data_IF_612071832979
#
_entry.id   IF_612071832979
#
_cell.length_a   1.000
_cell.length_b   1.000
_cell.length_c   1.000
_cell.angle_alpha   90.00
_cell.angle_beta   90.00
_cell.angle_gamma   90.00
#
_symmetry.space_group_name_H-M   'P 1'
#
loop_
_entity.id
_entity.type
_entity.pdbx_description
1 polymer ?
#
# COMPACT_ATOMS: atom_id res chain seq x y z
N UNK A 1 -34.30 -7.93 0.94
CA UNK A 1 -34.93 -6.81 0.15
C UNK A 1 -33.82 -6.38 -0.49
N UNK A 2 -33.69 -5.52 -2.13
CA UNK A 2 -32.58 -4.80 -2.65
C UNK A 2 -33.12 -3.37 -1.50
N UNK A 3 -31.97 -2.65 -1.17
CA UNK A 3 -32.07 -1.62 -0.79
C UNK A 3 -31.98 -0.15 -1.53
N UNK A 4 -32.57 0.44 -1.93
CA UNK A 4 -32.88 1.59 -3.06
C UNK A 4 -31.54 2.45 -2.27
N UNK A 5 -30.71 3.15 -3.64
CA UNK A 5 -29.90 3.86 -3.35
C UNK A 5 -30.19 4.93 -3.84
N UNK A 6 -29.97 6.12 -2.81
CA UNK A 6 -30.32 7.76 -3.12
C UNK A 6 -29.91 8.36 -4.12
N UNK A 7 -30.02 9.40 -4.12
CA UNK A 7 -29.16 9.99 -5.27
C UNK A 7 -28.24 10.93 -4.45
N UNK A 8 -27.34 10.86 -4.87
CA UNK A 8 -26.02 11.22 -4.53
C UNK A 8 -26.40 12.82 -3.44
N UNK A 9 -27.00 13.93 -3.86
CA UNK A 9 -27.53 14.89 -3.16
C UNK A 9 -28.47 14.87 -1.51
N UNK A 10 -28.53 13.14 -1.28
CA UNK A 10 -28.98 12.78 -0.04
C UNK A 10 -27.99 11.95 0.84
N UNK A 11 -27.47 12.55 0.45
CA UNK A 11 -25.63 11.97 1.21
C UNK A 11 -24.47 12.78 1.03
N UNK A 12 -25.10 14.26 0.35
CA UNK A 12 -24.39 15.57 0.70
C UNK A 12 -24.15 15.97 2.50
N UNK A 13 -24.51 15.50 3.32
CA UNK A 13 -24.08 16.08 4.74
C UNK A 13 -23.37 14.94 5.09
N UNK A 14 -23.52 13.63 5.02
CA UNK A 14 -22.26 12.47 5.30
C UNK A 14 -20.49 12.70 4.44
N UNK A 15 -21.21 13.13 3.32
CA UNK A 15 -20.30 13.22 2.44
C UNK A 15 -19.04 14.88 3.01
N UNK A 16 -19.59 15.67 3.26
CA UNK A 16 -19.16 16.76 4.27
C UNK A 16 -18.18 16.41 5.18
N UNK A 17 -19.14 15.23 6.20
CA UNK A 17 -18.58 15.05 7.41
C UNK A 17 -17.44 13.66 6.77
N UNK A 18 -17.04 12.64 5.60
CA UNK A 18 -16.00 12.11 5.69
C UNK A 18 -14.77 13.46 4.78
N UNK A 19 -15.24 14.37 4.81
CA UNK A 19 -14.31 15.35 3.87
C UNK A 19 -13.43 16.27 4.88
N UNK A 20 -14.04 16.11 6.35
CA UNK A 20 -13.11 17.02 7.22
C UNK A 20 -11.61 16.50 7.30
N UNK A 21 -11.07 17.72 7.17
CA UNK A 21 -9.34 18.03 6.88
C UNK A 21 -8.59 17.47 8.36
N UNK A 22 -9.46 17.45 9.45
CA UNK A 22 -8.69 17.15 10.69
C UNK A 22 -8.11 15.53 10.50
N UNK A 23 -8.70 14.59 9.75
CA UNK A 23 -8.90 13.01 9.94
C UNK A 23 -9.65 12.68 11.37
N UNK A 24 -9.87 13.49 12.11
CA UNK A 24 -10.23 12.59 13.36
C UNK A 24 -11.50 11.68 13.66
N UNK A 25 -12.09 12.31 12.43
CA UNK A 25 -14.12 11.53 12.27
C UNK A 25 -13.21 10.26 11.56
N UNK A 26 -12.30 9.88 10.56
CA UNK A 26 -11.79 8.99 9.67
C UNK A 26 -11.39 8.05 10.39
N UNK A 27 -10.55 8.60 11.39
CA UNK A 27 -9.39 7.83 12.29
C UNK A 27 -10.92 6.73 13.28
N UNK A 28 -11.83 7.73 14.23
CA UNK A 28 -12.61 7.36 14.90
C UNK A 28 -12.98 5.87 14.10
N UNK A 29 -13.91 6.23 12.80
CA UNK A 29 -14.48 5.31 11.73
C UNK A 29 -13.93 3.89 11.51
N UNK A 30 -12.24 4.65 11.41
CA UNK A 30 -11.26 3.59 11.06
C UNK A 30 -11.26 2.02 12.24
N UNK A 31 -11.62 3.12 13.64
CA UNK A 31 -11.15 1.97 14.84
C UNK A 31 -12.64 1.59 14.81
N UNK A 32 -13.66 2.17 14.76
CA UNK A 32 -15.33 1.69 14.80
C UNK A 32 -15.28 0.48 13.82
N UNK A 33 -14.68 0.33 12.84
CA UNK A 33 -14.95 -0.65 11.33
C UNK A 33 -13.66 -1.28 11.45
N UNK A 34 -12.85 -1.39 12.39
CA UNK A 34 -11.43 -2.72 12.43
C UNK A 34 -12.10 -3.89 12.11
N UNK A 35 -12.79 -4.44 11.61
CA UNK A 35 -12.94 -5.56 11.55
C UNK A 35 -13.41 -5.60 9.44
N UNK A 36 -13.79 -4.23 9.15
CA UNK A 36 -14.40 -3.69 7.94
C UNK A 36 -12.97 -3.28 7.19
N UNK A 37 -12.04 -2.52 7.83
CA UNK A 37 -11.23 -1.79 7.97
C UNK A 37 -11.11 -1.43 6.17
N UNK A 38 -10.82 -2.49 5.24
CA UNK A 38 -10.35 -2.35 4.12
C UNK A 38 -11.18 -2.25 3.33
N UNK A 39 -12.58 -2.63 3.71
CA UNK A 39 -14.03 -1.87 2.86
C UNK A 39 -13.94 -0.65 2.87
N UNK A 40 -13.85 0.18 4.20
CA UNK A 40 -14.10 1.19 4.23
C UNK A 40 -13.42 2.30 4.06
N UNK A 41 -12.09 2.23 3.91
CA UNK A 41 -10.64 2.58 3.10
C UNK A 41 -11.17 2.62 1.65
N UNK A 42 -11.62 1.84 1.06
CA UNK A 42 -11.55 1.10 -0.29
C UNK A 42 -12.77 2.34 -0.27
N UNK A 43 -14.07 2.14 -0.09
CA UNK A 43 -15.28 3.07 0.13
C UNK A 43 -14.71 5.10 0.11
N UNK A 44 -13.79 4.70 1.24
CA UNK A 44 -13.54 6.44 1.35
C UNK A 44 -12.22 7.25 0.79
N UNK A 45 -11.43 6.64 -0.27
CA UNK A 45 -10.54 6.85 -1.16
C UNK A 45 -11.33 7.15 -2.55
N UNK A 46 -12.40 6.36 -2.73
CA UNK A 46 -13.69 6.20 -4.07
C UNK A 46 -14.12 7.73 -3.90
N UNK A 47 -14.39 7.84 -2.67
CA UNK A 47 -15.33 8.94 -2.28
C UNK A 47 -14.70 10.35 -3.17
N UNK A 48 -13.52 10.19 -2.91
CA UNK A 48 -12.20 11.37 -2.48
C UNK A 48 -11.98 11.64 -4.27
N UNK A 49 -11.64 10.48 -4.75
CA UNK A 49 -11.24 10.13 -6.17
C UNK A 49 -12.73 11.02 -7.45
N UNK A 50 -13.83 10.49 -6.78
CA UNK A 50 -14.99 11.25 -7.81
C UNK A 50 -14.96 12.69 -7.74
N UNK A 51 -14.19 13.50 -6.85
CA UNK A 51 -14.23 14.80 -7.16
C UNK A 51 -12.59 15.19 -7.05
N UNK A 52 -11.82 14.69 -7.02
CA UNK A 52 -10.37 14.59 -7.85
C UNK A 52 -9.53 14.85 -6.82
N UNK A 53 -9.74 14.41 -5.49
CA UNK A 53 -9.19 15.13 -4.42
C UNK A 53 -8.36 14.14 -3.52
N UNK A 54 -7.88 13.10 -4.54
CA UNK A 54 -7.32 11.55 -3.80
C UNK A 54 -5.99 11.82 -3.11
N UNK A 55 -5.55 12.69 -3.84
CA UNK A 55 -4.17 13.33 -3.52
C UNK A 55 -4.36 14.16 -1.95
N UNK A 56 -5.46 14.77 -2.14
CA UNK A 56 -5.33 15.83 -0.51
C UNK A 56 -5.82 14.67 0.86
N UNK A 57 -6.25 13.43 0.38
CA UNK A 57 -6.91 12.62 1.60
C UNK A 57 -5.93 11.40 1.73
N UNK A 58 -4.79 11.34 0.86
CA UNK A 58 -3.60 10.93 1.69
C UNK A 58 -3.14 11.40 1.93
N UNK A 59 -2.64 12.97 1.57
CA UNK A 59 -1.60 13.79 2.56
C UNK A 59 -2.08 13.95 3.56
N UNK A 60 -3.62 14.88 3.72
CA UNK A 60 -4.24 14.67 5.11
C UNK A 60 -4.04 13.52 6.21
N UNK A 61 -4.81 11.84 5.40
CA UNK A 61 -4.06 11.06 6.73
C UNK A 61 -2.44 10.26 6.89
N UNK A 62 -1.45 10.76 5.95
CA UNK A 62 -0.29 10.81 6.29
C UNK A 62 0.26 11.53 7.22
N UNK A 63 0.11 12.92 6.60
CA UNK A 63 0.00 13.94 7.90
C UNK A 63 -0.34 13.89 9.58
N UNK A 64 -1.99 13.34 9.78
CA UNK A 64 -2.23 12.84 11.04
C UNK A 64 -1.65 11.24 11.42
N UNK A 65 -1.39 10.74 10.51
CA UNK A 65 -0.93 9.23 11.13
C UNK A 65 0.42 9.33 11.74
N UNK A 66 1.53 10.46 10.86
CA UNK A 66 2.91 10.89 10.91
C UNK A 66 2.89 11.59 12.87
N UNK A 67 1.82 12.29 13.01
CA UNK A 67 1.77 13.07 14.54
C UNK A 67 1.95 12.13 15.83
N UNK A 68 1.47 10.66 15.50
CA UNK A 68 1.19 9.97 16.48
C UNK A 68 2.30 8.52 16.56
N UNK A 69 3.02 8.79 15.19
CA UNK A 69 4.07 7.51 15.28
C UNK A 69 5.29 8.30 15.95
N UNK A 70 5.69 6.97 16.46
CA UNK A 70 7.06 7.41 17.87
C UNK A 70 8.26 6.84 16.70
N UNK A 71 8.29 5.13 16.22
CA UNK A 71 9.42 5.19 15.85
C UNK A 71 9.22 4.72 13.85
N UNK A 72 10.51 4.99 13.61
CA UNK A 72 10.88 5.10 12.26
C UNK A 72 10.77 3.94 11.68
N UNK A 73 11.24 3.12 12.60
CA UNK A 73 11.14 1.32 11.97
C UNK A 73 10.18 0.68 11.85
N UNK A 74 9.11 1.30 12.45
CA UNK A 74 8.02 0.54 12.59
C UNK A 74 6.34 1.29 11.59
N UNK A 75 7.28 2.46 10.62
CA UNK A 75 6.50 3.84 10.33
C UNK A 75 5.81 3.20 9.45
N UNK A 76 4.66 3.33 8.94
CA UNK A 76 3.61 2.14 7.41
C UNK A 76 3.44 0.95 7.45
N UNK A 77 4.15 0.08 9.06
CA UNK A 77 4.09 -1.19 8.88
C UNK A 77 2.95 -2.17 9.25
N UNK A 78 2.32 -0.89 10.05
CA UNK A 78 0.70 -1.57 10.46
C UNK A 78 -0.19 -1.90 9.38
N UNK A 79 -1.33 -2.38 10.14
CA UNK A 79 -2.59 -1.95 9.15
C UNK A 79 -3.44 -1.11 10.20
N UNK A 80 -3.19 0.10 9.15
CA UNK A 80 -3.92 1.52 9.69
C UNK A 80 -4.86 2.34 8.67
N UNK A 81 -5.23 3.13 8.94
CA UNK A 81 -6.30 3.24 7.96
C UNK A 81 -5.59 4.13 6.75
N UNK A 82 -4.14 4.65 6.77
CA UNK A 82 -3.65 5.53 6.13
C UNK A 82 -2.96 4.06 4.38
N UNK A 83 -2.94 3.07 5.70
CA UNK A 83 -1.86 2.21 4.85
C UNK A 83 -3.07 1.18 3.83
N UNK A 84 -4.24 1.38 4.58
CA UNK A 84 -5.31 0.53 3.74
C UNK A 84 -5.73 1.40 2.58
N UNK A 85 -5.76 2.67 2.82
CA UNK A 85 -6.36 4.02 1.64
C UNK A 85 -5.29 3.73 0.56
N UNK A 86 -3.97 3.53 1.18
CA UNK A 86 -3.10 3.52 0.05
C UNK A 86 -2.80 2.29 -0.80
N UNK A 87 -2.97 1.11 0.03
CA UNK A 87 -2.93 -0.16 -0.47
C UNK A 87 -4.47 -0.23 -1.32
N UNK A 88 -5.34 0.54 -1.37
CA UNK A 88 -6.21 0.36 -2.48
C UNK A 88 -6.11 1.12 -3.83
N UNK A 89 -5.66 2.57 -2.93
CA UNK A 89 -5.30 3.87 -4.49
C UNK A 89 -4.48 3.03 -5.19
N UNK A 90 -3.07 2.41 -4.72
CA UNK A 90 -2.00 1.56 -5.90
C UNK A 90 -2.80 0.62 -6.42
N UNK A 91 -3.85 0.18 -5.74
CA UNK A 91 -4.82 -1.09 -6.99
C UNK A 91 -5.81 -0.43 -8.50
N UNK A 92 -5.48 0.88 -7.53
CA UNK A 92 -6.35 1.83 -8.73
C UNK A 92 -5.63 2.26 -10.01
N UNK A 93 -4.47 2.71 -9.60
CA UNK A 93 -3.42 3.57 -10.76
C UNK A 93 -2.55 2.87 -10.95
N UNK A 94 -2.02 1.90 -9.95
CA UNK A 94 -0.18 1.18 -10.27
C UNK A 94 -0.38 -0.12 -11.23
N UNK A 95 -1.71 -0.91 -10.91
CA UNK A 95 -1.48 -2.20 -11.46
C UNK A 95 -0.92 -2.35 -13.02
N UNK A 96 -1.17 -1.60 -13.79
CA UNK A 96 -0.43 -1.47 -14.95
C UNK A 96 0.88 -1.69 -15.58
N UNK A 97 1.38 -0.44 -14.26
CA UNK A 97 2.57 0.00 -14.04
C UNK A 97 3.50 -1.36 -13.29
N UNK A 98 2.92 -2.12 -12.59
CA UNK A 98 3.17 -3.14 -11.62
C UNK A 98 3.54 -4.27 -12.85
N UNK A 99 2.83 -4.37 -13.66
CA UNK A 99 2.69 -5.55 -14.43
C UNK A 99 3.55 -5.15 -15.38
N UNK A 100 3.26 -3.84 -16.38
CA UNK A 100 4.44 -3.59 -17.38
C UNK A 100 6.06 -3.75 -16.45
N UNK A 101 5.96 -4.01 -15.22
CA UNK A 101 7.27 -3.78 -14.98
C UNK A 101 8.21 -4.71 -14.52
N UNK A 102 7.44 -5.87 -13.48
CA UNK A 102 8.07 -7.19 -12.86
C UNK A 102 7.17 -8.39 -13.69
N UNK A 103 6.79 -7.96 -14.37
CA UNK A 103 6.08 -9.87 -15.09
C UNK A 103 6.66 -10.12 -15.88
N UNK A 104 7.40 -9.88 -17.04
CA UNK A 104 8.33 -10.52 -17.68
C UNK A 104 9.54 -11.13 -16.94
N UNK A 105 9.58 -10.67 -15.27
CA UNK A 105 10.75 -10.91 -14.50
C UNK A 105 10.53 -12.08 -13.78
N UNK A 106 8.82 -12.26 -13.59
CA UNK A 106 8.52 -13.32 -12.67
C UNK A 106 7.93 -14.41 -13.66
N UNK A 107 7.91 -14.31 -14.79
CA UNK A 107 7.85 -15.46 -16.31
C UNK A 107 9.28 -16.30 -16.12
N UNK A 108 10.49 -15.26 -16.21
CA UNK A 108 11.44 -16.04 -16.20
C UNK A 108 12.11 -16.73 -15.00
N UNK A 109 11.46 -16.48 -13.64
CA UNK A 109 11.40 -17.07 -12.36
C UNK A 109 10.64 -18.11 -12.59
N UNK A 110 9.48 -18.57 -12.91
CA UNK A 110 8.10 -19.11 -13.24
C UNK A 110 8.95 -20.21 -13.66
N UNK A 111 9.78 -20.40 -15.54
CA UNK A 111 10.47 -21.11 -16.34
C UNK A 111 11.42 -21.46 -15.58
N UNK A 112 12.13 -20.86 -14.56
CA UNK A 112 13.50 -21.71 -14.00
C UNK A 112 13.38 -23.10 -13.12
N UNK A 113 13.80 -23.94 -13.37
CA UNK A 113 13.96 -25.64 -13.13
C UNK A 113 14.20 -25.23 -11.93
N UNK A 114 15.98 -24.62 -11.70
CA UNK A 114 16.76 -24.62 -10.52
C UNK A 114 16.08 -24.26 -9.38
N UNK A 115 16.34 -24.75 -8.17
CA UNK A 115 15.78 -24.39 -7.18
C UNK A 115 16.92 -23.23 -6.06
N UNK A 116 15.89 -22.27 -6.07
CA UNK A 116 17.36 -21.55 -5.21
C UNK A 116 17.47 -21.67 -3.61
N UNK A 117 17.33 -22.91 -3.31
CA UNK A 117 17.22 -22.84 -1.68
C UNK A 117 18.79 -22.98 -1.14
N UNK A 118 19.50 -21.97 -0.26
CA UNK A 118 20.12 -21.59 0.30
C UNK A 118 20.77 -22.23 1.71
N UNK A 119 19.47 -23.07 2.39
CA UNK A 119 19.68 -23.02 3.46
C UNK A 119 20.06 -24.88 3.45
N UNK A 120 21.34 -25.13 3.82
CA UNK A 120 21.90 -26.85 3.31
C UNK A 120 20.71 -27.60 4.40
N UNK A 121 19.97 -27.21 5.51
CA UNK A 121 18.71 -27.93 6.37
C UNK A 121 18.09 -28.36 5.45
N UNK A 122 17.46 -27.92 4.57
CA UNK A 122 16.50 -27.58 3.51
C UNK A 122 16.81 -28.22 2.50
N UNK A 123 18.14 -29.06 1.94
CA UNK A 123 18.76 -29.24 0.72
C UNK A 123 19.37 -28.42 -0.15
N UNK A 124 19.60 -27.25 0.34
CA UNK A 124 19.50 -26.09 -0.48
C UNK A 124 21.36 -26.49 -0.96
N UNK A 125 21.56 -25.83 -2.32
CA UNK A 125 23.01 -25.63 -2.85
C UNK A 125 23.59 -24.26 -2.38
N UNK A 126 23.88 -23.97 -1.35
CA UNK A 126 24.67 -22.26 -1.64
C UNK A 126 25.08 -21.71 -2.51
N UNK A 127 26.18 -21.98 -3.04
CA UNK A 127 26.93 -21.04 -3.47
C UNK A 127 26.45 -21.39 -5.35
N UNK A 128 25.67 -22.27 -5.98
CA UNK A 128 24.86 -22.18 -6.94
C UNK A 128 23.45 -21.23 -6.66
N UNK A 129 22.77 -21.91 -5.55
CA UNK A 129 21.55 -21.05 -5.61
C UNK A 129 21.50 -19.53 -5.45
N UNK A 130 22.84 -19.21 -4.62
CA UNK A 130 23.10 -17.67 -4.75
C UNK A 130 23.41 -17.09 -5.83
N UNK A 131 24.01 -17.74 -6.60
CA UNK A 131 24.57 -16.93 -8.16
C UNK A 131 23.36 -17.08 -8.98
N UNK A 132 22.21 -18.12 -9.05
CA UNK A 132 20.75 -18.11 -9.76
C UNK A 132 20.35 -16.97 -8.80
N UNK A 133 19.86 -16.51 -7.77
CA UNK A 133 19.19 -15.88 -7.01
C UNK A 133 19.32 -14.36 -7.24
N UNK A 134 20.90 -14.20 -6.96
CA UNK A 134 21.39 -12.76 -7.90
C UNK A 134 21.32 -12.05 -8.96
N UNK A 135 21.27 -13.33 -9.66
CA UNK A 135 20.64 -13.10 -11.27
C UNK A 135 19.25 -12.93 -11.61
N UNK A 136 18.49 -13.57 -10.74
CA UNK A 136 17.33 -13.35 -11.08
C UNK A 136 16.59 -11.54 -10.17
N UNK A 137 17.10 -11.77 -8.81
CA UNK A 137 17.23 -10.42 -8.32
C UNK A 137 17.70 -9.40 -8.68
N UNK A 138 18.75 -9.17 -9.67
CA UNK A 138 19.58 -7.82 -10.47
C UNK A 138 18.73 -7.68 -11.78
N UNK A 139 17.85 -8.73 -11.70
CA UNK A 139 17.13 -8.56 -14.02
C UNK A 139 15.95 -7.54 -13.01
N UNK A 140 15.34 -8.41 -11.94
CA UNK A 140 13.98 -8.04 -11.06
C UNK A 140 14.43 -5.91 -10.99
N UNK A 141 15.54 -5.93 -10.23
CA UNK A 141 16.02 -4.48 -9.77
C UNK A 141 16.45 -3.74 -10.94
N UNK A 142 17.04 -3.68 -11.95
CA UNK A 142 17.00 -3.60 -13.50
C UNK A 142 15.78 -2.93 -14.07
N UNK A 143 14.79 -4.08 -14.07
CA UNK A 143 13.68 -3.15 -14.88
C UNK A 143 12.98 -2.66 -14.04
N UNK A 144 12.56 -2.84 -12.20
CA UNK A 144 11.88 -1.33 -11.79
C UNK A 144 13.15 -0.40 -11.74
N UNK A 145 14.14 -0.26 -11.60
CA UNK A 145 14.91 1.02 -11.58
C UNK A 145 14.65 1.88 -12.84
N UNK A 146 14.94 0.92 -13.91
CA UNK A 146 13.84 1.61 -15.25
C UNK A 146 12.61 1.70 -15.47
N UNK A 147 11.93 1.75 -14.50
CA UNK A 147 10.66 1.99 -15.21
C UNK A 147 10.49 3.66 -13.86
N UNK A 148 11.20 4.36 -13.89
CA UNK A 148 10.41 5.78 -13.00
C UNK A 148 9.52 6.39 -14.22
N UNK A 149 9.93 6.59 -15.14
CA UNK A 149 8.62 7.15 -16.15
C UNK A 149 7.69 6.74 -16.69
N UNK A 150 7.30 5.39 -16.23
CA UNK A 150 6.20 4.85 -15.87
C UNK A 150 5.24 4.64 -15.15
N UNK A 151 6.02 4.68 -13.71
CA UNK A 151 5.58 5.54 -12.39
C UNK A 151 4.40 6.61 -12.22
N UNK A 152 3.15 6.38 -12.05
CA UNK A 152 2.11 6.94 -12.23
C UNK A 152 2.45 8.39 -12.17
N UNK A 153 1.96 9.78 -12.80
CA UNK A 153 2.04 10.76 -12.08
C UNK A 153 1.69 11.22 -10.43
N UNK A 154 0.18 10.92 -10.25
CA UNK A 154 -0.22 11.09 -9.00
C UNK A 154 0.73 9.95 -8.22
N UNK A 155 0.66 8.99 -8.19
CA UNK A 155 1.40 8.15 -6.82
C UNK A 155 2.92 8.76 -6.71
N UNK A 156 3.76 9.37 -8.10
CA UNK A 156 4.93 10.12 -7.63
C UNK A 156 5.18 11.57 -6.66
N UNK A 157 3.80 12.13 -6.92
CA UNK A 157 3.23 13.47 -5.68
C UNK A 157 3.39 12.92 -4.82
N UNK A 158 2.49 11.92 -4.20
CA UNK A 158 1.88 11.51 -3.12
C UNK A 158 3.66 10.85 -2.30
N UNK A 159 4.06 9.97 -2.91
CA UNK A 159 5.84 9.64 -2.65
C UNK A 159 6.63 10.84 -2.35
N UNK A 160 6.26 11.99 -3.28
CA UNK A 160 7.44 13.23 -3.15
C UNK A 160 7.01 13.62 -1.63
N UNK A 161 5.09 13.81 -1.31
CA UNK A 161 4.76 14.42 0.23
C UNK A 161 5.05 13.70 1.59
N UNK A 162 5.22 11.94 1.13
CA UNK A 162 5.42 11.22 2.28
C UNK A 162 6.93 11.29 2.05
N UNK A 163 7.84 11.38 1.86
CA UNK A 163 9.40 11.47 1.47
C UNK A 163 9.34 13.01 2.95
N UNK A 164 8.77 14.10 2.25
CA UNK A 164 8.86 15.56 3.12
C UNK A 164 8.39 15.66 4.25
N UNK A 165 7.72 14.61 4.63
CA UNK A 165 6.26 14.27 6.25
C UNK A 165 7.56 13.74 6.57
N UNK A 166 7.82 12.77 6.58
CA UNK A 166 8.93 11.65 7.38
C UNK A 166 9.98 12.06 7.32
N UNK A 167 10.92 12.98 6.54
CA UNK A 167 11.87 13.86 7.00
C UNK A 167 11.47 14.76 7.92
N UNK A 168 10.51 14.94 7.74
CA UNK A 168 10.29 16.29 8.88
C UNK A 168 10.05 15.47 10.14
N UNK A 169 9.04 14.47 10.05
CA UNK A 169 8.91 13.63 11.53
C UNK A 169 10.30 13.15 12.15
N UNK A 170 11.39 12.64 11.35
CA UNK A 170 12.00 11.83 11.91
C UNK A 170 13.34 12.01 11.19
N UNK A 171 13.38 13.49 11.59
CA UNK A 171 15.43 14.23 11.09
C UNK A 171 16.49 13.13 11.36
N UNK A 172 16.28 12.59 12.18
CA UNK A 172 17.59 11.92 12.92
C UNK A 172 18.02 10.89 11.55
N UNK A 173 17.13 10.32 11.27
CA UNK A 173 16.96 8.75 10.45
C UNK A 173 17.40 9.48 9.07
N UNK A 174 18.61 9.02 8.38
CA UNK A 174 19.02 9.31 7.35
C UNK A 174 18.47 8.41 5.89
N UNK A 175 17.65 6.72 6.58
CA UNK A 175 17.13 6.49 5.55
C UNK A 175 15.43 6.19 5.89
N UNK A 176 14.96 7.21 6.51
CA UNK A 176 13.69 7.25 6.67
C UNK A 176 12.82 7.82 5.51
N UNK A 177 13.50 8.80 4.47
CA UNK A 177 12.63 9.02 3.29
C UNK A 177 12.47 8.09 2.11
N UNK A 178 13.53 6.39 2.79
CA UNK A 178 13.47 6.09 1.40
C UNK A 178 12.83 4.71 1.83
N UNK A 179 12.57 4.56 3.38
CA UNK A 179 11.96 3.64 3.86
C UNK A 179 10.67 3.60 4.00
N UNK A 180 9.98 4.86 4.16
CA UNK A 180 8.63 5.51 4.03
C UNK A 180 7.61 5.32 2.84
N UNK A 181 8.81 5.56 1.65
CA UNK A 181 8.20 5.05 0.38
C UNK A 181 7.82 3.60 -0.14
N UNK A 182 9.36 2.62 0.39
CA UNK A 182 9.50 1.81 0.45
C UNK A 182 8.46 0.65 0.80
N UNK A 183 8.35 1.09 1.61
CA UNK A 183 6.86 0.40 3.07
C UNK A 183 5.51 0.57 2.00
N UNK A 184 5.33 0.94 1.00
CA UNK A 184 4.18 1.30 -0.23
C UNK A 184 4.92 0.71 -0.80
N UNK A 185 5.70 1.24 -2.23
CA UNK A 185 6.00 0.32 -3.42
C UNK A 185 6.50 -0.91 -3.36
N UNK A 186 7.50 -1.16 -2.13
CA UNK A 186 7.89 -2.42 -2.75
C UNK A 186 7.24 -3.53 -1.16
N UNK A 187 7.04 -3.32 0.32
CA UNK A 187 6.71 -4.19 0.34
C UNK A 187 4.75 -4.26 0.55
N UNK A 188 4.07 -3.57 0.04
CA UNK A 188 2.90 -3.40 -0.61
C UNK A 188 2.54 -3.60 -1.66
N UNK A 189 3.17 -3.33 -3.04
CA UNK A 189 3.00 -3.64 -4.51
C UNK A 189 3.95 -4.42 -4.95
N UNK A 190 4.99 -4.21 -4.94
CA UNK A 190 6.20 -5.10 -5.63
C UNK A 190 5.96 -6.55 -4.79
N UNK A 191 6.75 -6.44 -3.72
CA UNK A 191 7.19 -7.80 -3.24
C UNK A 191 5.66 -9.15 -2.65
N UNK A 192 4.41 -8.16 -2.45
CA UNK A 192 3.74 -9.16 -2.19
C UNK A 192 3.21 -9.77 -4.46
N UNK A 193 3.38 -8.89 -5.62
CA UNK A 193 3.07 -9.55 -6.41
C UNK A 193 4.27 -10.42 -7.14
N UNK A 194 5.68 -10.00 -6.12
CA UNK A 194 6.62 -11.50 -6.89
C UNK A 194 6.17 -12.89 -6.08
N UNK A 195 5.57 -12.57 -4.57
CA UNK A 195 5.23 -13.63 -3.89
C UNK A 195 3.67 -14.34 -4.32
N UNK A 196 2.68 -13.36 -4.81
CA UNK A 196 1.85 -14.04 -5.22
C UNK A 196 1.53 -13.56 -6.62
N UNK A 197 1.79 -13.73 -7.89
CA UNK A 197 1.76 -13.73 -9.08
C UNK A 197 0.30 -13.40 -9.58
N UNK A 198 -0.16 -14.63 -9.05
CA UNK A 198 -1.60 -14.82 -9.23
C UNK A 198 -2.68 -13.82 -8.82
N UNK A 199 -2.50 -13.61 -7.68
CA UNK A 199 -3.29 -12.11 -7.11
C UNK A 199 -3.06 -10.81 -8.04
N UNK A 200 -2.52 -10.99 -8.79
CA UNK A 200 -2.19 -9.72 -9.67
C UNK A 200 -1.87 -10.43 -11.67
N UNK A 201 -2.62 -11.33 -11.53
CA UNK A 201 -3.12 -11.69 -12.64
C UNK A 201 -1.62 -12.25 -13.65
N UNK A 202 -0.47 -12.29 -12.81
CA UNK A 202 0.83 -12.65 -13.80
C UNK A 202 0.83 -13.87 -14.16
N UNK A 203 0.16 -15.16 -13.58
CA UNK A 203 -0.26 -16.21 -13.55
C UNK A 203 -1.28 -16.62 -13.60
N UNK A 204 -1.36 -18.26 -14.42
CA UNK A 204 -2.87 -18.55 -14.50
C UNK A 204 -3.36 -19.47 -13.01
N UNK A 205 -2.25 -20.28 -12.74
CA UNK A 205 -1.64 -21.64 -11.94
C UNK A 205 -1.00 -21.52 -10.74
N UNK A 206 -1.92 -21.83 -9.36
CA UNK A 206 -1.12 -21.46 -8.62
C UNK A 206 0.58 -22.60 -8.48
N UNK A 207 1.82 -21.39 -7.95
CA UNK A 207 3.22 -21.95 -7.79
C UNK A 207 2.71 -23.20 -7.16
N UNK A 208 3.76 -24.54 -7.39
CA UNK A 208 4.24 -25.45 -7.04
C UNK A 208 5.20 -24.52 -5.35
N UNK A 209 5.54 -25.37 -4.53
CA UNK A 209 6.14 -25.43 -3.34
C UNK A 209 7.38 -25.32 -3.56
N UNK A 210 8.24 -25.52 -3.95
CA UNK A 210 9.52 -24.94 -5.10
C UNK A 210 9.29 -23.59 -5.35
N UNK A 211 8.52 -23.44 -6.36
CA UNK A 211 8.11 -21.67 -6.74
C UNK A 211 8.15 -21.13 -6.10
N UNK A 212 7.09 -21.37 -5.55
CA UNK A 212 6.45 -20.83 -4.28
C UNK A 212 7.77 -20.04 -3.39
N UNK A 213 8.21 -21.00 -2.95
CA UNK A 213 10.07 -21.08 -2.32
C UNK A 213 10.95 -19.98 -2.91
N UNK A 214 11.03 -20.11 -4.13
CA UNK A 214 11.74 -19.47 -5.14
C UNK A 214 11.68 -18.02 -4.84
N UNK A 215 10.26 -17.46 -5.10
CA UNK A 215 9.55 -16.22 -5.38
C UNK A 215 9.63 -15.79 -3.66
N UNK A 216 9.23 -16.80 -2.77
CA UNK A 216 9.89 -15.68 -1.39
C UNK A 216 11.33 -15.34 -1.25
N UNK A 217 12.22 -16.34 -1.60
CA UNK A 217 13.83 -15.86 -1.85
C UNK A 217 14.09 -14.85 -2.28
N UNK A 218 13.49 -14.45 -4.01
CA UNK A 218 13.61 -13.23 -4.74
C UNK A 218 12.87 -12.27 -3.66
N UNK A 219 11.65 -12.20 -3.59
CA UNK A 219 10.99 -11.23 -2.61
C UNK A 219 11.98 -10.75 -1.63
N UNK A 220 12.39 -11.67 -0.61
CA UNK A 220 12.80 -11.36 0.28
C UNK A 220 14.49 -10.13 0.12
N UNK A 221 15.24 -10.34 -0.57
CA UNK A 221 16.15 -10.14 -0.98
C UNK A 221 16.15 -8.70 -1.28
N UNK A 222 15.00 -8.56 -2.30
CA UNK A 222 14.66 -7.55 -2.80
C UNK A 222 14.14 -6.54 -1.73
N UNK A 223 12.99 -7.23 -0.78
CA UNK A 223 12.36 -6.15 0.79
C UNK A 223 13.70 -6.12 1.19
N UNK A 224 14.95 -6.74 1.54
CA UNK A 224 15.84 -6.11 2.33
C UNK A 224 16.60 -5.39 1.71
N UNK A 225 17.12 -5.16 0.43
CA UNK A 225 17.59 -3.76 -0.20
C UNK A 225 16.80 -2.65 -0.17
N UNK A 226 15.20 -2.69 -0.62
CA UNK A 226 14.45 -1.88 -0.30
C UNK A 226 14.40 -1.01 1.37
N UNK A 227 14.23 -2.19 1.94
CA UNK A 227 14.73 -1.76 4.08
C UNK A 227 15.59 -1.32 3.99
N UNK A 228 17.44 -0.61 2.66
CA UNK A 228 18.51 -0.55 3.22
C UNK A 228 19.13 -1.40 4.39
N UNK A 229 18.79 -2.72 4.45
CA UNK A 229 19.11 -3.55 5.53
C UNK A 229 19.80 -4.66 4.79
N UNK A 230 20.87 -5.75 5.53
CA UNK A 230 21.55 -6.69 4.98
C UNK A 230 20.65 -8.05 5.92
N UNK A 231 21.17 -8.83 5.63
CA UNK A 231 20.57 -10.45 6.52
C UNK A 231 22.24 -10.46 7.29
N UNK A 232 21.47 -10.75 8.57
CA UNK A 232 22.30 -10.67 10.01
C UNK A 232 21.98 -12.59 10.32
N UNK A 233 22.34 -12.66 11.90
CA UNK A 233 22.63 -13.94 12.32
C UNK A 233 21.44 -14.81 12.10
N UNK A 234 20.25 -13.91 12.72
CA UNK A 234 19.08 -14.87 12.57
C UNK A 234 18.48 -15.42 10.55
N UNK A 235 19.70 -15.02 9.51
CA UNK A 235 18.97 -15.33 8.27
C UNK A 235 20.36 -15.51 8.14
N UNK A 236 21.60 -16.75 8.42
CA UNK A 236 22.84 -16.30 8.12
C UNK A 236 22.75 -17.12 7.07
N UNK A 237 21.95 -18.12 6.46
CA UNK A 237 21.82 -18.51 4.76
C UNK A 237 22.07 -17.61 3.92
N UNK A 238 20.95 -16.49 4.41
CA UNK A 238 20.86 -15.18 3.07
C UNK A 238 22.06 -14.42 2.74
N UNK A 239 23.14 -14.81 3.89
CA UNK A 239 24.35 -13.90 3.93
C UNK A 239 24.97 -13.63 2.68
N UNK A 240 24.66 -14.52 1.83
CA UNK A 240 25.60 -14.89 0.65
C UNK A 240 24.93 -13.33 -0.29
N UNK A 241 24.02 -12.79 -0.14
CA UNK A 241 23.49 -11.87 -0.82
C UNK A 241 23.47 -9.94 -0.21
N UNK A 242 24.45 -10.47 0.99
CA UNK A 242 24.96 -8.94 1.61
C UNK A 242 25.49 -8.35 0.23
N UNK A 243 26.57 -8.55 -0.26
CA UNK A 243 27.56 -8.13 -1.19
C UNK A 243 26.49 -7.67 -2.50
N UNK A 244 25.24 -8.19 -3.19
CA UNK A 244 24.36 -7.64 -3.63
C UNK A 244 23.15 -6.71 -3.49
N UNK A 245 23.43 -6.85 -1.79
CA UNK A 245 22.52 -5.43 -0.84
C UNK A 245 23.37 -4.40 -1.22
N UNK A 246 24.38 -4.18 -0.78
CA UNK A 246 25.54 -3.59 -0.54
C UNK A 246 25.93 -2.36 -2.20
N UNK A 247 25.64 -3.26 -3.33
CA UNK A 247 26.10 -3.01 -4.67
C UNK A 247 24.93 -2.42 -5.26
N UNK A 248 23.72 -2.94 -5.11
CA UNK A 248 22.75 -2.04 -5.06
C UNK A 248 21.79 -0.83 -4.49
N UNK A 249 22.39 -0.66 -2.93
CA UNK A 249 21.47 0.26 -2.17
C UNK A 249 21.56 1.58 -2.60
N UNK A 250 22.77 2.26 -3.28
CA UNK A 250 22.97 3.43 -4.09
C UNK A 250 21.76 3.40 -5.05
N UNK A 251 21.37 2.59 -6.20
CA UNK A 251 20.77 2.68 -7.15
C UNK A 251 19.03 2.81 -6.55
N UNK A 252 19.22 1.64 -5.57
CA UNK A 252 17.57 1.80 -4.77
C UNK A 252 17.14 3.21 -4.26
N UNK A 253 18.19 4.15 -3.64
CA UNK A 253 18.13 5.42 -3.27
C UNK A 253 17.61 5.99 -3.99
N UNK A 254 18.39 6.40 -5.34
CA UNK A 254 18.37 6.74 -6.48
C UNK A 254 16.38 7.04 -7.19
N UNK A 255 16.67 5.55 -7.42
CA UNK A 255 15.15 4.89 -7.56
C UNK A 255 14.05 5.64 -6.79
N UNK A 256 14.39 5.68 -5.78
CA UNK A 256 13.08 5.74 -4.75
C UNK A 256 12.78 7.34 -4.64
N UNK A 257 14.47 8.25 -4.58
CA UNK A 257 14.12 9.46 -4.88
C UNK A 257 13.31 10.33 -6.13
N UNK A 258 13.95 9.57 -7.53
CA UNK A 258 13.28 9.82 -8.78
C UNK A 258 11.73 9.42 -8.87
N UNK A 259 11.32 8.60 -8.09
CA UNK A 259 10.19 8.51 -7.87
C UNK A 259 8.61 9.06 -6.74
N UNK A 260 9.61 9.89 -6.17
CA UNK A 260 9.37 10.52 -5.23
C UNK A 260 9.43 12.04 -5.54
N UNK A 261 9.99 12.40 -6.91
CA UNK A 261 10.15 14.03 -7.39
C UNK A 261 8.69 14.36 -7.82
N UNK A 262 8.58 15.72 -8.10
CA UNK A 262 7.56 16.15 -8.42
C UNK A 262 7.56 16.05 -10.07
N UNK A 263 6.10 15.36 -10.60
CA UNK A 263 5.89 15.19 -12.03
C UNK A 263 4.73 15.96 -11.84
N UNK A 264 4.48 16.60 -13.46
CA UNK A 264 3.53 17.09 -14.26
C UNK A 264 2.51 15.89 -15.18
N UNK A 265 1.37 15.84 -14.99
CA UNK A 265 0.99 14.42 -15.08
C UNK A 265 -0.76 14.41 -14.73
N UNK A 266 -2.11 14.54 -15.30
CA UNK A 266 -3.19 14.36 -14.86
C UNK A 266 -3.06 12.69 -15.54
N UNK A 267 -4.02 11.70 -14.48
CA UNK A 267 -3.99 10.16 -14.92
C UNK A 267 -5.43 10.36 -13.86
N UNK A 268 -6.71 10.14 -14.71
CA UNK A 268 -7.89 9.75 -14.50
C UNK A 268 -8.37 9.26 -13.65
N UNK A 269 -8.37 8.53 -12.71
CA UNK A 269 -8.81 7.57 -11.80
C UNK A 269 -10.46 7.18 -12.03
N UNK A 270 -11.28 6.29 -12.64
CA UNK A 270 -12.21 6.06 -12.82
C UNK A 270 -12.76 4.97 -11.89
N UNK A 271 -13.94 5.38 -11.04
CA UNK A 271 -14.52 4.71 -9.37
C UNK A 271 -15.94 4.42 -9.87
N UNK A 272 -16.60 4.10 -9.15
CA UNK A 272 -17.63 3.83 -9.37
C UNK A 272 -18.48 5.00 -8.60
N UNK A 273 -20.20 5.22 -9.04
CA UNK A 273 -20.97 6.34 -8.34
C UNK A 273 -20.42 6.16 -7.06
N UNK A 274 -19.78 7.85 -6.46
CA UNK A 274 -20.25 8.47 -5.18
C UNK A 274 -21.49 7.94 -4.77
N UNK A 275 -22.58 7.54 -4.66
CA UNK A 275 -23.66 7.44 -3.92
C UNK A 275 -23.80 5.91 -3.48
N UNK A 276 -22.87 5.10 -3.95
CA UNK A 276 -23.11 3.78 -3.67
C UNK A 276 -21.73 3.53 -2.11
N UNK A 277 -20.58 4.06 -2.95
CA UNK A 277 -19.85 4.65 -2.20
C UNK A 277 -20.36 4.99 0.02
N UNK A 278 -20.74 6.16 -0.63
CA UNK A 278 -21.56 6.91 0.55
C UNK A 278 -22.60 5.97 0.98
N UNK A 279 -23.70 5.52 0.33
CA UNK A 279 -24.53 4.48 0.40
C UNK A 279 -23.63 3.48 1.53
N UNK A 280 -22.72 2.32 1.45
CA UNK A 280 -21.68 1.51 1.71
C UNK A 280 -21.07 2.07 3.24
N UNK A 281 -20.54 3.49 3.16
CA UNK A 281 -20.41 3.75 3.99
C UNK A 281 -21.02 4.14 5.31
N UNK A 282 -22.43 4.91 5.10
CA UNK A 282 -23.20 4.91 6.08
C UNK A 282 -24.35 3.64 6.59
N UNK A 283 -24.01 2.43 5.83
CA UNK A 283 -24.55 1.34 6.20
C UNK A 283 -23.85 0.63 7.40
N UNK A 284 -22.11 0.41 6.96
CA UNK A 284 -21.46 0.17 7.95
C UNK A 284 -21.03 0.99 9.35
N UNK A 285 -21.46 2.28 9.03
CA UNK A 285 -21.73 2.94 10.54
C UNK A 285 -23.06 2.60 11.08
N UNK A 286 -23.48 2.03 10.18
CA UNK A 286 -25.14 2.32 11.30
C UNK A 286 -25.08 0.05 11.88
N UNK A 287 -24.60 -0.69 11.33
CA UNK A 287 -23.96 -1.72 11.38
C UNK A 287 -23.98 -2.18 12.75
N UNK A 288 -23.39 -1.31 13.66
CA UNK A 288 -22.76 -1.17 15.11
C UNK A 288 -23.63 -0.45 16.26
N UNK A 289 -24.20 -0.68 17.12
CA UNK A 289 -24.35 0.22 18.38
C UNK A 289 -23.53 1.10 19.29
N UNK A 290 -21.80 0.51 18.68
CA UNK A 290 -20.48 1.62 19.46
C UNK A 290 -20.49 3.57 18.92
N UNK A 291 -20.71 3.46 17.28
CA UNK A 291 -20.57 4.42 16.91
C UNK A 291 -20.18 5.50 17.96
N UNK A 292 -21.50 6.29 18.26
CA UNK A 292 -21.26 7.03 19.59
C UNK A 292 -20.39 6.75 20.64
N UNK A 293 -19.94 5.74 20.89
CA UNK A 293 -18.89 5.92 22.07
C UNK A 293 -17.55 6.06 21.69
N UNK A 294 -17.75 5.30 20.48
CA UNK A 294 -16.10 5.37 19.59
C UNK A 294 -16.07 7.18 19.17
N UNK A 295 -16.96 7.87 18.65
CA UNK A 295 -17.04 9.11 18.27
C UNK A 295 -16.56 10.43 19.91
N UNK A 296 -16.79 10.00 21.09
CA UNK A 296 -17.20 10.66 22.36
C UNK A 296 -15.39 10.11 22.81
N UNK A 297 -15.17 8.89 22.49
CA UNK A 297 -13.59 8.35 23.05
C UNK A 297 -12.35 9.24 22.04
N UNK A 298 -12.82 9.94 20.96
CA UNK A 298 -12.29 10.13 19.94
C UNK A 298 -12.61 11.65 20.16
N UNK A 299 -13.28 12.33 21.27
CA UNK A 299 -14.00 13.70 21.22
C UNK A 299 -14.05 14.47 19.68
N UNK A 300 -14.79 13.51 19.23
CA UNK A 300 -14.96 14.33 17.61
C UNK A 300 -16.80 14.57 18.05
N UNK A 301 -16.80 15.97 17.64
CA UNK A 301 -17.59 16.37 17.27
C UNK A 301 -18.38 16.59 15.61
N UNK A 302 -19.51 16.14 15.71
CA UNK A 302 -20.05 15.49 14.77
C UNK A 302 -21.46 15.27 14.48
N UNK A 303 -22.49 15.75 13.54
CA UNK A 303 -23.72 15.42 13.44
C UNK A 303 -23.41 13.72 13.00
N UNK A 304 -22.94 12.52 12.76
CA UNK A 304 -22.50 11.84 11.86
C UNK A 304 -23.77 10.37 12.40
N UNK A 305 -23.90 10.77 13.43
CA UNK A 305 -25.14 9.51 14.46
C UNK A 305 -26.76 9.91 13.74
N UNK A 306 -26.91 11.36 13.72
CA UNK A 306 -28.30 11.90 13.18
C UNK A 306 -28.30 11.79 11.84
N UNK A 307 -26.85 12.21 11.06
CA UNK A 307 -27.30 11.91 9.55
C UNK A 307 -27.32 10.31 9.25
N UNK A 308 -26.69 9.56 9.94
CA UNK A 308 -26.80 8.01 9.79
C UNK A 308 -28.72 7.98 9.67
N UNK A 309 -28.77 7.69 11.29
CA UNK A 309 -30.45 7.95 11.03
C UNK A 309 -31.45 8.32 10.36
N UNK A 310 -30.90 9.33 9.41
CA UNK A 310 -31.93 10.36 8.71
C UNK A 310 -31.65 9.47 7.35
N UNK A 311 -30.88 8.99 7.19
CA UNK A 311 -30.24 8.48 5.92
C UNK A 311 -31.00 6.60 5.54
N UNK A 312 -31.16 6.50 6.79
CA UNK A 312 -31.77 5.19 7.12
C UNK A 312 -33.27 5.40 7.42
N UNK A 313 -33.79 6.46 7.67
CA UNK A 313 -35.62 6.55 7.74
C UNK A 313 -35.89 6.94 6.25
N UNK A 314 -34.91 7.22 5.56
CA UNK A 314 -35.22 7.77 3.92
C UNK A 314 -35.33 6.33 3.20
N UNK A 315 -34.09 5.11 3.63
CA UNK A 315 -34.10 4.17 2.69
C UNK A 315 -35.55 2.83 3.01
N UNK A 316 -36.20 3.34 4.44
CA UNK A 316 -36.78 2.89 4.58
C UNK A 316 -38.66 2.98 4.24
N UNK A 317 -38.58 4.43 4.07
CA UNK A 317 -40.01 4.93 3.26
C UNK A 317 -40.09 4.97 1.39
#
# INVERSE_FOLDING_TARGET
MRQVILPVKAYEPLKLELERKDMVLQSALAEHLRASLNAFANHLIRIWINDGRDEELIGYLMAHHMQTEESPGTLFRGNTLVTKVMDQYMKFIAIDYLQDTVEHCIVDICDEKRSFEMDDSRGGRPAESARILKTHCQNICNSIFASVDRCPPPLRRVFGVLQQQAKKRFPGDAHVQYTSVSAFLFLRLFCPAIINPKLFNMMSEHPTDTLARNLTLVAKVIQNLANMAEFGQKEAFMQPMNEFIMLNRGKMQTFLNSVSSSTRGEHEVKVASASRDLAAVARMCSQTDKLETVLDSYKVQSPLVSIIRALESKNNA
#
